data_IF_316030634384
#
_entry.id   IF_316030634384
#
_cell.length_a   1.000
_cell.length_b   1.000
_cell.length_c   1.000
_cell.angle_alpha   90.00
_cell.angle_beta   90.00
_cell.angle_gamma   90.00
#
_symmetry.space_group_name_H-M   'P 1'
#
loop_
_entity.id
_entity.type
_entity.pdbx_description
1 polymer ?
#
# COMPACT_ATOMS: atom_id res chain seq x y z
N UNK A 1 -0.08 7.30 4.39
CA UNK A 1 0.94 7.88 4.69
C UNK A 1 2.17 6.58 3.79
N UNK A 2 2.10 5.64 3.46
CA UNK A 2 2.77 4.65 2.56
C UNK A 2 3.15 5.30 1.07
N UNK A 3 1.81 5.60 0.38
CA UNK A 3 1.38 6.51 -1.15
C UNK A 3 2.73 7.91 -0.53
N UNK A 4 2.87 8.59 0.47
CA UNK A 4 3.03 9.70 0.13
C UNK A 4 4.74 9.66 0.83
N UNK A 5 5.13 8.36 1.35
CA UNK A 5 6.77 8.16 1.34
C UNK A 5 7.11 7.78 0.11
N UNK A 6 6.19 6.87 -0.85
CA UNK A 6 6.19 6.07 -1.74
C UNK A 6 6.80 7.16 -3.12
N UNK A 7 5.54 8.15 -3.33
CA UNK A 7 5.61 9.33 -4.52
C UNK A 7 7.37 10.42 -3.64
N UNK A 8 7.18 10.65 -2.67
CA UNK A 8 8.90 11.07 -1.99
C UNK A 8 10.28 10.72 -2.53
N UNK A 9 9.78 9.04 -2.59
CA UNK A 9 11.11 8.50 -2.92
C UNK A 9 10.86 8.87 -4.40
N UNK A 10 9.95 8.78 -5.42
CA UNK A 10 9.68 8.91 -6.94
C UNK A 10 10.20 9.94 -7.24
N UNK A 11 10.09 11.35 -6.21
CA UNK A 11 10.51 12.68 -6.71
C UNK A 11 11.87 12.65 -6.38
N UNK A 12 12.70 11.64 -5.27
CA UNK A 12 13.97 11.52 -5.36
C UNK A 12 14.83 11.39 -6.44
N UNK A 13 14.07 10.09 -6.73
CA UNK A 13 14.71 9.32 -7.87
C UNK A 13 15.05 9.70 -9.19
N UNK A 14 13.75 10.71 -9.56
CA UNK A 14 13.63 11.39 -10.80
C UNK A 14 14.84 12.39 -10.76
N UNK A 15 15.04 13.72 -9.77
CA UNK A 15 15.64 14.51 -9.21
C UNK A 15 17.19 14.24 -9.57
N UNK A 16 17.42 12.62 -8.78
CA UNK A 16 18.61 12.27 -9.03
C UNK A 16 19.25 11.87 -10.01
N UNK A 17 18.57 11.37 -10.93
CA UNK A 17 18.54 10.53 -12.53
C UNK A 17 18.67 12.28 -12.89
N UNK A 18 17.93 13.10 -12.99
CA UNK A 18 18.49 14.05 -13.96
C UNK A 18 19.72 15.14 -13.42
N UNK A 19 20.35 15.08 -12.50
CA UNK A 19 21.15 15.47 -11.75
C UNK A 19 22.78 14.55 -11.99
N UNK A 20 22.31 12.99 -12.57
CA UNK A 20 23.38 12.06 -12.65
C UNK A 20 23.54 12.21 -14.21
N UNK A 21 22.72 12.75 -14.75
CA UNK A 21 22.86 12.57 -16.77
C UNK A 21 24.00 13.57 -17.07
N UNK A 22 24.69 13.80 -16.47
CA UNK A 22 25.87 14.62 -17.48
C UNK A 22 27.24 14.55 -16.44
N UNK A 23 27.04 13.50 -15.20
CA UNK A 23 28.17 13.79 -14.20
C UNK A 23 29.08 12.21 -14.10
N UNK A 24 30.33 12.09 -14.20
CA UNK A 24 30.59 10.62 -14.63
C UNK A 24 31.39 9.87 -12.76
N UNK A 25 30.28 10.25 -12.08
CA UNK A 25 30.19 10.12 -10.54
C UNK A 25 29.67 8.88 -10.55
N UNK A 26 30.79 7.49 -10.35
CA UNK A 26 30.69 5.89 -9.91
C UNK A 26 29.72 5.89 -8.45
N UNK A 27 29.91 6.71 -7.52
CA UNK A 27 28.77 6.99 -6.35
C UNK A 27 27.86 7.13 -6.83
N UNK A 28 27.63 8.57 -7.50
CA UNK A 28 26.11 9.13 -7.57
C UNK A 28 24.98 7.86 -8.49
N UNK A 29 25.60 7.20 -9.54
CA UNK A 29 25.24 6.03 -10.24
C UNK A 29 24.84 5.10 -8.94
N UNK A 30 25.87 4.50 -8.31
CA UNK A 30 25.48 3.60 -7.21
C UNK A 30 24.39 4.16 -6.27
N UNK A 31 24.39 5.28 -6.27
CA UNK A 31 23.24 5.53 -4.98
C UNK A 31 21.83 5.50 -5.93
N UNK A 32 21.83 6.40 -6.82
CA UNK A 32 20.94 5.88 -8.10
C UNK A 32 20.33 4.77 -8.59
N UNK A 33 21.10 3.53 -8.45
CA UNK A 33 20.34 2.16 -8.60
C UNK A 33 20.05 1.58 -7.41
N UNK A 34 20.43 2.03 -6.06
CA UNK A 34 19.71 2.04 -5.07
C UNK A 34 18.53 2.44 -4.88
N UNK A 35 18.37 3.58 -5.17
CA UNK A 35 16.75 4.68 -5.09
C UNK A 35 16.01 4.34 -6.09
N UNK A 36 16.35 3.72 -6.77
CA UNK A 36 15.37 2.89 -8.10
C UNK A 36 15.13 1.16 -7.41
N UNK A 37 15.79 0.72 -7.16
CA UNK A 37 15.43 -0.78 -6.58
C UNK A 37 15.06 -0.72 -5.05
N UNK A 38 14.30 0.61 -4.43
CA UNK A 38 14.03 0.63 -3.41
C UNK A 38 12.50 1.49 -3.88
N UNK A 39 12.42 2.33 -4.34
CA UNK A 39 11.32 2.38 -5.09
C UNK A 39 10.52 1.17 -5.85
N UNK A 40 11.03 0.84 -6.46
CA UNK A 40 10.50 -0.53 -7.32
C UNK A 40 10.19 -1.56 -6.22
N UNK A 41 10.67 -1.80 -5.03
CA UNK A 41 10.18 -2.68 -3.98
C UNK A 41 8.99 -1.87 -3.10
N UNK A 42 9.59 -0.70 -2.93
CA UNK A 42 8.36 -0.16 -2.25
C UNK A 42 6.87 0.05 -3.17
N UNK A 43 6.74 0.36 -4.43
CA UNK A 43 5.84 -0.44 -5.22
C UNK A 43 5.33 -1.41 -5.19
N UNK A 44 5.61 -2.37 -5.22
CA UNK A 44 5.79 -3.77 -5.51
C UNK A 44 4.74 -4.52 -4.52
N UNK A 45 5.67 -3.97 -3.34
CA UNK A 45 5.10 -4.87 -1.51
C UNK A 45 4.28 -4.16 -0.77
N UNK A 46 4.62 -2.68 -1.01
CA UNK A 46 3.77 -1.53 0.12
C UNK A 46 2.44 -1.10 -0.69
N UNK A 47 3.03 -0.17 -1.37
CA UNK A 47 2.29 1.14 -2.23
C UNK A 47 1.37 0.51 -2.91
N UNK A 48 1.15 -0.48 -4.29
CA UNK A 48 0.40 -1.04 -5.11
C UNK A 48 -0.61 -2.05 -3.84
N UNK A 49 0.17 -2.83 -3.41
CA UNK A 49 -1.19 -4.09 -2.68
C UNK A 49 -2.01 -3.66 -1.67
N UNK A 50 -1.43 -2.44 -0.55
CA UNK A 50 -1.67 -2.02 0.61
C UNK A 50 -2.74 -0.66 0.04
N UNK A 51 -2.34 -0.07 -1.10
CA UNK A 51 -3.54 0.76 -1.81
C UNK A 51 -4.54 0.40 -2.46
N UNK A 52 -4.72 -0.96 -2.79
CA UNK A 52 -5.42 -1.69 -3.15
C UNK A 52 -6.46 -2.11 -2.09
N UNK A 53 -6.14 -2.84 -1.42
CA UNK A 53 -6.31 -3.44 -0.54
C UNK A 53 -7.21 -2.13 0.36
N UNK A 54 -6.64 -0.85 0.81
CA UNK A 54 -6.94 0.02 1.80
C UNK A 54 -8.67 0.68 0.64
N UNK A 55 -8.34 0.64 -0.60
CA UNK A 55 -9.39 1.49 -1.59
C UNK A 55 -11.01 0.07 -1.27
N UNK A 56 -10.46 -0.93 -1.98
CA UNK A 56 -11.71 -1.87 -1.87
C UNK A 56 -11.81 -1.77 -0.74
N UNK A 57 -11.44 -2.18 0.58
CA UNK A 57 -11.79 -2.92 1.77
C UNK A 57 -12.55 -1.66 2.57
N UNK A 58 -12.42 -0.09 2.66
CA UNK A 58 -12.62 1.08 2.86
C UNK A 58 -14.04 1.59 2.36
N UNK A 59 -14.17 1.21 1.03
CA UNK A 59 -15.38 1.58 0.38
C UNK A 59 -16.13 0.92 0.19
N UNK A 60 -15.66 -0.19 0.34
CA UNK A 60 -17.19 -2.11 0.72
C UNK A 60 -17.90 -2.12 2.00
N UNK A 61 -16.90 -1.53 3.42
CA UNK A 61 -17.10 -1.59 4.34
C UNK A 61 -18.35 -0.19 4.47
N UNK A 62 -17.70 0.55 3.78
CA UNK A 62 -18.21 1.82 3.89
C UNK A 62 -19.74 2.28 3.65
N UNK A 63 -19.81 1.80 2.80
CA UNK A 63 -21.31 1.85 1.53
C UNK A 63 -22.17 0.64 2.58
N UNK A 64 -21.79 -0.45 3.04
CA UNK A 64 -22.38 -1.82 3.18
C UNK A 64 -22.83 -0.66 4.78
N UNK A 65 -22.11 -0.52 5.86
CA UNK A 65 -22.47 0.55 7.00
C UNK A 65 -20.76 1.15 7.03
N UNK A 66 -21.26 2.52 7.39
CA UNK A 66 -19.59 3.48 7.61
C UNK A 66 -19.29 3.49 9.17
N UNK A 67 -20.10 3.33 9.45
CA UNK A 67 -20.35 2.73 11.57
C UNK A 67 -18.81 1.86 11.84
N UNK A 68 -18.63 1.10 11.13
CA UNK A 68 -17.74 0.06 11.42
C UNK A 68 -16.31 0.25 10.79
N UNK A 69 -16.40 1.67 9.74
CA UNK A 69 -14.69 1.69 9.67
C UNK A 69 -14.47 2.96 9.57
N UNK A 70 -15.38 3.99 9.19
CA UNK A 70 -15.58 5.13 9.52
C UNK A 70 -16.32 6.16 10.20
N UNK A 71 -16.91 6.52 11.04
CA UNK A 71 -17.91 7.02 12.62
C UNK A 71 -18.13 7.98 12.12
N UNK A 72 -19.32 8.41 12.11
CA UNK A 72 -20.00 9.94 11.76
C UNK A 72 -19.35 11.22 12.59
N UNK A 73 -18.96 10.71 13.83
CA UNK A 73 -17.90 11.52 14.45
C UNK A 73 -16.31 12.53 13.86
N UNK A 74 -16.16 11.45 13.17
CA UNK A 74 -15.14 11.72 12.25
C UNK A 74 -15.43 13.05 11.48
N UNK A 75 -16.45 13.46 10.90
CA UNK A 75 -17.23 14.21 9.49
C UNK A 75 -16.78 15.50 10.39
N UNK A 76 -16.57 15.61 12.02
CA UNK A 76 -16.62 17.05 12.43
C UNK A 76 -14.80 17.52 12.23
N UNK A 77 -14.14 16.49 12.36
CA UNK A 77 -12.68 16.65 11.98
C UNK A 77 -12.19 16.65 10.72
N UNK A 78 -12.47 15.52 9.75
CA UNK A 78 -12.43 15.19 8.45
C UNK A 78 -13.27 15.70 7.31
N UNK A 79 -13.13 16.71 6.70
CA UNK A 79 -13.48 17.20 5.51
C UNK A 79 -13.78 15.73 4.43
N UNK A 80 -15.11 15.98 3.76
CA UNK A 80 -15.66 15.02 2.51
C UNK A 80 -13.87 14.62 1.71
N UNK A 81 -13.57 15.74 1.42
CA UNK A 81 -12.56 15.48 -0.17
C UNK A 81 -11.26 15.42 0.64
N UNK A 82 -11.24 15.29 2.37
CA UNK A 82 -9.87 14.41 2.58
C UNK A 82 -10.27 12.51 2.87
N UNK A 83 -11.43 12.80 3.41
CA UNK A 83 -11.62 11.48 3.20
C UNK A 83 -11.03 11.01 2.13
N UNK A 84 -11.51 11.36 0.53
CA UNK A 84 -11.18 10.76 -1.00
C UNK A 84 -9.88 10.59 -0.99
N UNK A 85 -9.39 11.81 -0.76
CA UNK A 85 -7.41 12.14 -0.86
C UNK A 85 -7.48 10.75 -0.10
N UNK A 86 -7.68 10.42 1.34
CA UNK A 86 -7.12 9.34 1.93
C UNK A 86 -7.21 7.65 1.19
N UNK A 87 -8.72 7.90 1.39
CA UNK A 87 -9.49 6.58 0.32
C UNK A 87 -9.77 6.15 -0.90
N UNK A 88 -10.04 6.78 -1.83
CA UNK A 88 -9.75 7.06 -3.16
C UNK A 88 -8.70 7.19 -4.09
N UNK A 89 -8.25 8.55 -3.82
CA UNK A 89 -6.91 8.77 -4.92
C UNK A 89 -5.86 8.13 -4.64
N UNK A 90 -6.01 7.34 -3.60
CA UNK A 90 -4.16 6.23 -3.50
C UNK A 90 -4.23 5.36 -4.87
N UNK A 91 -5.36 5.30 -5.02
CA UNK A 91 -5.50 4.00 -5.91
C UNK A 91 -5.21 4.48 -7.53
N UNK A 92 -6.04 5.59 -8.22
CA UNK A 92 -5.59 6.06 -9.53
C UNK A 92 -4.13 6.35 -9.12
N UNK A 93 -3.78 7.26 -8.65
CA UNK A 93 -1.95 7.57 -8.53
C UNK A 93 -1.07 6.19 -8.72
N UNK A 94 -1.37 5.36 -8.08
CA UNK A 94 -0.39 4.25 -7.87
C UNK A 94 -0.44 3.63 -9.35
N UNK A 95 -1.61 3.75 -9.86
CA UNK A 95 -2.33 3.26 -11.85
C UNK A 95 -1.30 4.20 -12.63
N UNK A 96 -1.31 5.16 -12.62
CA UNK A 96 -0.53 6.34 -12.99
C UNK A 96 1.23 5.79 -12.65
N UNK A 97 1.46 5.87 -11.81
CA UNK A 97 2.81 5.63 -11.60
C UNK A 97 3.47 4.02 -12.46
N UNK A 98 2.35 2.86 -12.21
CA UNK A 98 2.77 2.08 -12.65
C UNK A 98 2.47 2.18 -14.25
N UNK A 99 1.54 2.88 -15.32
CA UNK A 99 1.52 2.64 -16.35
C UNK A 99 2.82 4.08 -16.60
N UNK A 100 3.46 5.33 -15.74
CA UNK A 100 4.32 6.15 -15.96
C UNK A 100 5.91 5.25 -15.95
N UNK A 101 6.15 4.09 -15.19
CA UNK A 101 7.26 3.54 -14.78
C UNK A 101 6.88 1.88 -14.97
N UNK A 102 8.50 1.91 -15.61
CA UNK A 102 8.06 0.05 -15.16
C UNK A 102 8.78 -0.35 -14.15
N UNK A 103 8.65 -0.66 -13.03
CA UNK A 103 8.91 -1.68 -11.56
C UNK A 103 9.24 -2.85 -12.11
N UNK A 104 10.49 -2.75 -11.00
CA UNK A 104 11.12 -4.68 -11.23
C UNK A 104 10.52 -5.05 -10.13
N UNK A 105 9.29 -6.18 -9.62
CA UNK A 105 8.73 -6.68 -8.80
C UNK A 105 10.16 -7.86 -8.53
N UNK A 106 10.18 -7.77 -6.81
CA UNK A 106 11.17 -8.65 -6.23
C UNK A 106 10.68 -10.05 -6.79
N UNK A 107 11.25 -11.40 -6.53
CA UNK A 107 10.87 -13.30 -7.26
C UNK A 107 9.01 -13.10 -5.66
N UNK A 108 8.43 -13.86 -6.53
CA UNK A 108 7.48 -14.23 -6.45
C UNK A 108 7.43 -14.43 -4.69
N UNK A 109 8.36 -15.05 -3.97
CA UNK A 109 7.92 -15.76 -3.03
C UNK A 109 8.76 -14.95 -1.74
N UNK A 110 9.48 -14.05 -2.32
CA UNK A 110 10.30 -12.76 -1.57
C UNK A 110 9.54 -12.04 -1.63
N UNK A 111 8.55 -11.45 -2.26
CA UNK A 111 7.29 -10.46 -2.33
C UNK A 111 5.95 -10.97 -1.51
N UNK A 112 6.12 -12.18 -1.55
CA UNK A 112 4.54 -12.63 -0.99
C UNK A 112 4.82 -12.76 0.53
N UNK A 113 6.44 -13.43 0.82
CA UNK A 113 6.82 -13.14 2.30
C UNK A 113 6.56 -11.80 3.15
N UNK A 114 7.21 -11.12 2.02
CA UNK A 114 7.05 -9.80 2.53
C UNK A 114 6.07 -8.36 3.05
N UNK A 115 4.59 -9.29 2.01
CA UNK A 115 3.94 -8.52 1.65
C UNK A 115 2.87 -9.43 3.24
N UNK A 116 2.92 -10.56 3.54
CA UNK A 116 2.36 -11.50 4.27
C UNK A 116 3.40 -10.96 5.57
N UNK A 117 4.26 -10.49 5.89
CA UNK A 117 5.25 -9.97 6.76
C UNK A 117 4.69 -8.72 7.03
N UNK A 118 4.06 -7.57 6.48
CA UNK A 118 4.16 -6.62 6.82
C UNK A 118 2.57 -6.67 7.40
N UNK A 119 1.88 -7.68 6.41
CA UNK A 119 0.17 -7.23 6.94
C UNK A 119 0.13 -8.27 8.46
N UNK A 120 1.09 -9.31 8.83
CA UNK A 120 0.85 -9.71 10.24
C UNK A 120 1.20 -8.59 11.04
N UNK A 121 2.59 -7.72 10.93
CA UNK A 121 3.08 -6.73 11.52
C UNK A 121 1.79 -5.78 11.61
N UNK A 122 1.29 -5.23 10.95
CA UNK A 122 0.50 -4.59 11.04
C UNK A 122 -1.00 -5.34 11.90
N UNK A 123 -1.13 -5.72 11.76
CA UNK A 123 -2.25 -7.03 12.59
C UNK A 123 -2.05 -7.44 14.00
N UNK A 124 -1.14 -7.67 14.64
CA UNK A 124 -0.24 -7.43 15.69
C UNK A 124 -0.15 -6.03 16.26
N UNK A 125 0.09 -5.02 15.46
CA UNK A 125 0.03 -3.76 15.99
C UNK A 125 -1.26 -3.52 16.33
N UNK A 126 -2.47 -3.36 15.29
CA UNK A 126 -3.98 -3.68 15.87
C UNK A 126 -4.54 -4.15 16.99
N UNK A 127 -4.06 -5.17 17.19
CA UNK A 127 -3.93 -5.95 18.25
C UNK A 127 -3.68 -5.45 19.82
N UNK A 128 -2.39 -4.54 19.43
CA UNK A 128 -1.38 -4.29 20.80
C UNK A 128 -2.02 -2.81 20.66
N UNK A 129 -2.62 -2.01 20.02
CA UNK A 129 -3.66 -0.65 20.26
C UNK A 129 -4.34 -1.20 20.90
N UNK A 130 -5.73 -2.09 20.93
CA UNK A 130 -6.89 -2.86 21.52
C UNK A 130 -6.33 -3.32 23.31
N UNK A 131 -5.28 -3.59 22.82
CA UNK A 131 -4.54 -4.15 24.03
C UNK A 131 -4.45 -2.99 25.48
N UNK A 132 -3.93 -1.82 24.66
CA UNK A 132 -3.28 -0.99 25.72
C UNK A 132 -4.73 0.19 25.96
N UNK A 133 -5.19 0.14 24.88
CA UNK A 133 -7.01 1.05 25.16
C UNK A 133 -7.92 0.49 25.51
N UNK A 134 -7.84 -0.64 25.19
CA UNK A 134 -9.55 -1.09 25.10
C UNK A 134 -9.95 -1.34 24.06
N UNK A 135 -10.16 -0.21 22.79
CA UNK A 135 -10.73 0.22 21.96
C UNK A 135 -10.11 -0.56 20.48
N UNK A 136 -10.50 -0.94 19.43
CA UNK A 136 -10.36 -1.34 18.18
C UNK A 136 -10.23 -0.26 17.99
N UNK A 137 -9.12 0.14 16.66
CA UNK A 137 -8.72 1.28 15.59
C UNK A 137 -9.83 1.00 14.55
N UNK A 138 -10.30 0.00 14.27
CA UNK A 138 -11.72 -0.66 13.68
C UNK A 138 -12.96 -0.93 14.61
N UNK A 139 -14.18 -0.32 14.53
CA UNK A 139 -14.95 -0.62 14.93
C UNK A 139 -15.47 -2.11 14.71
N UNK A 140 -15.38 -2.39 13.61
CA UNK A 140 -15.89 -3.57 12.89
C UNK A 140 -15.80 -4.55 13.93
N UNK A 141 -13.90 -4.81 14.47
CA UNK A 141 -13.91 -5.95 15.34
C UNK A 141 -14.46 -5.80 16.59
N UNK A 142 -14.84 -5.10 17.14
CA UNK A 142 -15.80 -5.08 18.60
C UNK A 142 -16.58 -6.10 18.13
N UNK A 143 -17.24 -6.15 16.86
CA UNK A 143 -18.50 -6.46 16.78
C UNK A 143 -18.36 -8.31 16.35
N UNK A 144 -17.27 -8.92 16.15
CA UNK A 144 -16.50 -9.77 15.52
C UNK A 144 -16.35 -10.78 16.83
N UNK A 145 -16.67 -12.29 16.94
CA UNK A 145 -16.38 -13.42 18.08
C UNK A 145 -14.71 -13.22 18.03
N UNK A 146 -14.18 -14.01 18.99
CA UNK A 146 -12.59 -14.02 19.35
C UNK A 146 -12.57 -15.35 17.58
N UNK A 147 -12.81 -16.07 17.66
CA UNK A 147 -12.86 -17.10 16.88
C UNK A 147 -13.11 -16.22 14.64
N UNK A 148 -14.09 -15.87 14.67
CA UNK A 148 -14.25 -14.92 13.98
C UNK A 148 -13.16 -13.95 13.20
N UNK A 149 -12.62 -13.13 14.37
CA UNK A 149 -11.78 -12.06 14.11
C UNK A 149 -10.31 -12.71 13.57
N UNK A 150 -10.05 -14.03 13.76
CA UNK A 150 -8.66 -15.10 13.77
C UNK A 150 -9.04 -15.35 12.02
N UNK A 151 -10.23 -15.77 11.68
CA UNK A 151 -10.77 -15.97 10.10
C UNK A 151 -10.49 -14.51 9.29
N UNK A 152 -10.77 -13.79 9.62
CA UNK A 152 -11.24 -12.24 9.37
C UNK A 152 -9.33 -11.70 9.00
N UNK A 153 -8.70 -11.76 10.22
CA UNK A 153 -7.32 -11.63 10.01
C UNK A 153 -6.34 -12.24 8.81
N UNK A 154 -6.96 -14.13 8.79
CA UNK A 154 -6.34 -14.84 8.17
C UNK A 154 -6.81 -14.68 6.32
N UNK A 155 -7.92 -14.17 6.60
CA UNK A 155 -8.67 -13.34 4.57
C UNK A 155 -8.36 -12.52 4.65
N UNK A 156 -8.10 -11.64 5.11
CA UNK A 156 -7.23 -9.91 5.08
C UNK A 156 -5.92 -10.10 4.50
N UNK A 157 -4.99 -10.93 5.31
CA UNK A 157 -3.51 -11.38 4.75
C UNK A 157 -3.64 -12.30 3.68
N UNK A 158 -4.58 -13.21 2.99
CA UNK A 158 -4.58 -13.85 1.63
C UNK A 158 -4.82 -12.78 0.95
N UNK A 159 -6.05 -12.03 1.50
CA UNK A 159 -6.50 -10.82 0.08
C UNK A 159 -4.99 -9.94 -0.46
N UNK A 160 -4.45 -9.88 0.72
CA UNK A 160 -3.61 -8.40 0.27
C UNK A 160 -2.86 -9.17 -0.44
N UNK A 161 -2.26 -10.68 -0.64
CA UNK A 161 -1.38 -11.18 -1.25
C UNK A 161 -2.03 -11.73 -2.51
N UNK A 162 -3.17 -11.66 -2.82
CA UNK A 162 -3.58 -11.42 -3.90
C UNK A 162 -3.60 -10.45 -4.76
N UNK A 163 -3.91 -9.60 -4.03
CA UNK A 163 -3.03 -7.99 -4.38
C UNK A 163 -2.05 -7.82 -4.98
N UNK A 164 -1.35 -8.53 -4.51
CA UNK A 164 0.58 -8.22 -5.17
C UNK A 164 0.60 -9.12 -6.40
N UNK A 165 0.05 -10.21 -6.03
CA UNK A 165 0.22 -10.79 -7.58
C UNK A 165 -0.95 -10.44 -8.50
N UNK A 166 -1.59 -9.58 -8.41
CA UNK A 166 -2.67 -8.74 -9.62
C UNK A 166 -1.65 -7.58 -9.59
N UNK A 167 -0.89 -6.70 -8.95
CA UNK A 167 0.02 -6.05 -8.97
C UNK A 167 0.99 -6.56 -10.21
N UNK A 168 1.67 -7.05 -9.42
CA UNK A 168 2.55 -8.09 -10.68
C UNK A 168 2.43 -8.65 -12.05
N UNK A 169 1.03 -9.09 -12.09
CA UNK A 169 0.71 -9.30 -13.41
C UNK A 169 0.35 -8.22 -14.17
N UNK A 170 -0.45 -7.44 -13.74
CA UNK A 170 -0.95 -5.76 -14.35
C UNK A 170 0.55 -4.69 -14.68
N UNK A 171 1.37 -4.83 -13.97
CA UNK A 171 2.69 -4.45 -13.95
C UNK A 171 3.78 -5.22 -15.83
N UNK A 172 3.12 -6.42 -15.42
CA UNK A 172 3.80 -7.37 -16.60
C UNK A 172 3.27 -6.49 -17.86
N UNK A 173 1.75 -6.96 -17.41
CA UNK A 173 0.70 -6.85 -19.03
C UNK A 173 1.22 -5.52 -20.01
N UNK A 174 1.18 -4.10 -18.66
CA UNK A 174 1.45 -2.86 -18.90
C UNK A 174 2.71 -2.45 -19.85
N UNK A 175 3.87 -3.53 -19.52
CA UNK A 175 5.02 -3.04 -20.40
C UNK A 175 5.57 -4.04 -20.58
N UNK A 176 5.22 -5.37 -20.93
CA UNK A 176 5.43 -6.81 -22.04
C UNK A 176 4.53 -6.39 -23.34
N UNK A 177 3.55 -5.26 -23.50
CA UNK A 177 2.86 -5.22 -24.67
C UNK A 177 3.37 -4.24 -25.45
N UNK A 178 4.85 -3.95 -24.77
CA UNK A 178 5.60 -2.73 -25.55
C UNK A 178 7.22 -3.39 -25.93
N UNK A 179 7.04 -4.54 -26.42
CA UNK A 179 7.83 -5.59 -26.67
C UNK A 179 7.53 -5.84 -28.38
#
# INVERSE_FOLDING_TARGET
VIQAVFFGICVLTDLSSLLTRGNDSQEQERQLKKLISLRDWMMAVLAFPVGVFVVTMFWSIYIYDRELVYPKLLDNFIPAWLNHGMHTTVLPFVLIEMRTTHHQYPSRSCGLAAVCTFAVGYILWVCWIHHVTGVWVYPLLEHLSPGVKIIFFAAVTVIINIFYLVGEVLNNYIWDTQK
#
